data_IF_165227580728
#
_entry.id   IF_165227580728
#
_cell.length_a   1.000
_cell.length_b   1.000
_cell.length_c   1.000
_cell.angle_alpha   90.00
_cell.angle_beta   90.00
_cell.angle_gamma   90.00
#
_symmetry.space_group_name_H-M   'P 1'
#
loop_
_entity.id
_entity.type
_entity.pdbx_description
1 polymer ?
#
# COMPACT_ATOMS: atom_id res chain seq x y z
N UNK A 1 3.27 -35.02 -5.38
CA UNK A 1 3.42 -33.63 -6.07
C UNK A 1 4.87 -32.77 -5.28
N UNK A 2 5.65 -32.81 -5.64
CA UNK A 2 7.11 -32.23 -5.57
C UNK A 2 6.69 -30.32 -4.76
N UNK A 3 6.93 -30.57 -3.69
CA UNK A 3 6.68 -29.08 -2.73
C UNK A 3 7.83 -28.53 -2.90
N UNK A 4 8.92 -28.75 -3.26
CA UNK A 4 10.12 -27.85 -3.40
C UNK A 4 10.65 -28.00 -5.12
N UNK A 5 10.42 -26.70 -5.19
CA UNK A 5 11.39 -26.05 -6.42
C UNK A 5 12.69 -25.71 -6.13
N UNK A 6 13.60 -25.84 -6.97
CA UNK A 6 14.62 -24.81 -7.15
C UNK A 6 14.51 -24.04 -8.09
N UNK A 7 14.83 -22.83 -7.52
CA UNK A 7 14.42 -21.55 -8.98
C UNK A 7 15.97 -20.91 -9.08
N UNK A 8 16.39 -20.75 -10.06
CA UNK A 8 17.43 -20.19 -10.72
C UNK A 8 17.08 -18.21 -10.90
N UNK A 9 17.44 -17.96 -9.31
CA UNK A 9 17.04 -16.48 -9.49
C UNK A 9 17.12 -15.12 -10.48
N UNK A 10 18.67 -15.78 -11.22
CA UNK A 10 18.80 -14.88 -12.64
C UNK A 10 18.14 -14.85 -13.88
N UNK A 11 17.39 -15.98 -13.72
CA UNK A 11 16.20 -16.37 -14.80
C UNK A 11 15.08 -16.82 -14.82
N UNK A 12 14.45 -16.86 -13.39
CA UNK A 12 13.27 -17.12 -13.38
C UNK A 12 12.75 -16.91 -11.88
N UNK A 13 11.35 -16.01 -12.52
CA UNK A 13 10.28 -15.15 -11.27
C UNK A 13 9.86 -16.39 -11.00
N UNK A 14 9.33 -15.95 -8.92
CA UNK A 14 8.66 -16.83 -8.31
C UNK A 14 8.14 -16.39 -7.25
N UNK A 15 7.06 -16.90 -6.85
CA UNK A 15 5.80 -16.34 -5.64
C UNK A 15 6.28 -17.22 -4.32
N UNK A 16 6.72 -16.68 -3.28
CA UNK A 16 7.06 -16.99 -2.04
C UNK A 16 6.47 -16.09 -0.93
N UNK A 17 5.44 -16.81 -0.09
CA UNK A 17 4.78 -16.30 1.31
C UNK A 17 4.31 -15.36 0.94
N UNK A 18 3.61 -14.95 -0.41
CA UNK A 18 2.92 -14.02 -0.76
C UNK A 18 3.11 -12.68 -1.34
N UNK A 19 4.74 -13.05 -1.74
CA UNK A 19 5.68 -12.25 -2.68
C UNK A 19 5.84 -12.60 -3.82
N UNK A 20 5.99 -12.07 -4.69
CA UNK A 20 6.43 -12.15 -5.75
C UNK A 20 7.70 -11.49 -5.94
N UNK A 21 8.84 -12.65 -6.48
CA UNK A 21 10.19 -12.27 -6.52
C UNK A 21 10.30 -12.21 -7.78
N UNK A 22 10.77 -10.62 -8.83
CA UNK A 22 10.84 -11.02 -9.67
C UNK A 22 12.46 -10.89 -10.00
N UNK A 23 13.12 -11.49 -11.00
CA UNK A 23 14.46 -12.14 -11.33
C UNK A 23 15.36 -11.19 -11.39
N UNK A 24 16.82 -11.12 -11.58
CA UNK A 24 17.67 -9.80 -11.49
C UNK A 24 17.27 -9.78 -13.37
N UNK A 25 17.41 -8.21 -13.24
CA UNK A 25 17.39 -8.00 -14.89
C UNK A 25 18.22 -6.53 -14.66
N UNK A 26 19.48 -6.01 -15.90
CA UNK A 26 20.29 -5.08 -16.24
C UNK A 26 19.49 -3.77 -16.47
N UNK A 27 19.81 -2.64 -15.85
CA UNK A 27 19.20 -1.74 -16.48
C UNK A 27 19.82 -1.30 -17.08
N UNK A 28 19.18 -0.04 -18.26
CA UNK A 28 20.21 0.89 -19.23
C UNK A 28 21.39 0.83 -19.42
N UNK A 29 21.53 1.18 -17.75
CA UNK A 29 22.82 2.10 -17.34
C UNK A 29 23.97 0.83 -16.95
N UNK A 30 23.64 -0.38 -17.02
CA UNK A 30 24.11 -1.41 -16.72
C UNK A 30 24.31 -2.14 -15.57
N UNK A 31 23.54 -1.27 -14.62
CA UNK A 31 23.16 -1.81 -13.09
C UNK A 31 22.28 -2.90 -12.99
N UNK A 32 22.36 -3.98 -12.37
CA UNK A 32 21.68 -5.12 -11.95
C UNK A 32 20.86 -4.26 -11.09
N UNK A 33 19.71 -5.11 -10.60
CA UNK A 33 18.66 -4.87 -9.84
C UNK A 33 17.26 -6.40 -9.71
N UNK A 34 16.64 -6.47 -8.87
CA UNK A 34 15.71 -7.13 -8.62
C UNK A 34 14.67 -6.64 -7.98
N UNK A 35 13.44 -6.84 -8.08
CA UNK A 35 12.23 -6.36 -7.40
C UNK A 35 11.14 -7.46 -6.29
N UNK A 36 10.76 -7.03 -5.54
CA UNK A 36 9.91 -7.81 -4.61
C UNK A 36 8.97 -7.13 -4.14
N UNK A 37 7.51 -7.73 -4.70
CA UNK A 37 6.23 -6.94 -4.79
C UNK A 37 5.23 -8.04 -4.19
N UNK A 38 4.11 -7.58 -3.84
CA UNK A 38 3.06 -8.51 -3.31
C UNK A 38 2.23 -9.50 -4.97
N UNK A 39 2.21 -10.51 -4.51
CA UNK A 39 1.67 -11.23 -5.04
C UNK A 39 -0.41 -11.05 -5.52
N UNK A 40 -0.62 -11.00 -6.70
CA UNK A 40 -1.83 -10.91 -7.08
C UNK A 40 -2.96 -11.41 -5.93
N UNK A 41 -3.00 -12.43 -5.15
CA UNK A 41 -3.69 -12.87 -4.65
C UNK A 41 -3.45 -12.28 -3.15
N UNK A 42 -2.08 -12.16 -2.95
CA UNK A 42 -2.15 -11.23 -1.41
C UNK A 42 -3.08 -10.22 -1.56
N UNK A 43 -2.93 -9.27 -2.88
CA UNK A 43 -3.34 -8.17 -3.03
C UNK A 43 -5.23 -7.79 -3.19
N UNK A 44 -5.46 -9.22 -3.83
CA UNK A 44 -7.40 -9.89 -3.78
C UNK A 44 -7.46 -9.78 -2.39
N UNK A 45 -6.32 -10.52 -1.48
CA UNK A 45 -6.90 -10.96 0.03
C UNK A 45 -7.36 -9.76 0.60
N UNK A 46 -6.15 -8.65 0.49
CA UNK A 46 -5.98 -7.07 1.37
C UNK A 46 -7.40 -6.57 0.59
N UNK A 47 -7.88 -6.58 -0.32
CA UNK A 47 -8.88 -5.71 -1.35
C UNK A 47 -10.06 -6.39 -0.61
N UNK A 48 -10.08 -7.74 -0.41
CA UNK A 48 -11.71 -8.61 0.39
C UNK A 48 -12.32 -7.69 1.41
N UNK A 49 -10.54 -8.44 2.44
CA UNK A 49 -10.56 -7.38 4.00
C UNK A 49 -11.32 -5.99 3.80
N UNK A 50 -10.64 -5.23 3.29
CA UNK A 50 -11.12 -3.82 3.36
C UNK A 50 -13.14 -3.53 3.33
N UNK A 51 -13.13 -4.97 1.68
CA UNK A 51 -14.17 -4.76 1.55
C UNK A 51 -15.41 -5.13 2.39
N UNK A 52 -15.13 -6.59 2.91
CA UNK A 52 -15.74 -6.93 4.22
C UNK A 52 -16.17 -5.66 5.53
N UNK A 53 -15.41 -4.98 5.74
CA UNK A 53 -15.27 -4.03 6.95
C UNK A 53 -15.84 -2.42 6.33
N UNK A 54 -16.08 -2.22 4.90
CA UNK A 54 -16.84 -1.34 4.03
C UNK A 54 -17.44 -1.76 3.25
N UNK A 55 -18.74 -1.77 4.00
CA UNK A 55 -20.13 -2.36 3.33
C UNK A 55 -20.96 -0.84 3.53
N UNK A 56 -21.70 -0.93 2.04
CA UNK A 56 -22.33 0.57 2.00
C UNK A 56 -23.45 1.18 2.83
N UNK A 57 -24.16 -0.47 2.68
CA UNK A 57 -25.54 -0.95 3.50
C UNK A 57 -25.19 -0.53 4.91
N UNK A 58 -24.25 -0.25 5.67
CA UNK A 58 -23.37 0.06 6.93
C UNK A 58 -23.97 1.81 7.53
N UNK A 59 -24.67 2.01 8.54
CA UNK A 59 -24.68 3.40 8.62
C UNK A 59 -23.50 3.73 9.96
N UNK A 60 -22.62 3.30 9.76
CA UNK A 60 -21.44 3.90 10.33
C UNK A 60 -20.98 5.38 10.66
N UNK A 61 -20.40 5.96 11.76
CA UNK A 61 -19.93 7.29 12.19
C UNK A 61 -18.34 6.68 11.03
N UNK A 62 -17.61 8.22 10.52
CA UNK A 62 -16.97 7.59 9.55
C UNK A 62 -15.38 7.31 11.04
N UNK A 63 -15.48 7.62 12.00
CA UNK A 63 -14.57 6.87 12.97
C UNK A 63 -14.09 5.71 13.15
N UNK A 64 -15.34 4.74 13.39
CA UNK A 64 -15.58 3.62 13.55
C UNK A 64 -15.02 2.72 12.13
N UNK A 65 -15.43 3.43 10.74
CA UNK A 65 -14.80 2.49 9.50
C UNK A 65 -13.31 2.95 9.84
N UNK A 66 -12.86 4.26 10.05
CA UNK A 66 -11.26 4.32 10.30
C UNK A 66 -10.72 3.07 11.01
N UNK A 67 -11.18 2.85 12.18
CA UNK A 67 -11.13 1.99 13.51
C UNK A 67 -10.70 0.65 13.18
N UNK A 68 -12.30 0.27 11.87
CA UNK A 68 -11.59 -1.10 11.44
C UNK A 68 -11.16 -1.56 10.40
N UNK A 69 -10.76 -0.40 9.75
CA UNK A 69 -9.86 -0.40 8.38
C UNK A 69 -8.39 -0.29 8.92
N UNK A 70 -7.66 0.87 9.99
CA UNK A 70 -6.67 0.57 10.39
C UNK A 70 -6.09 -1.01 10.71
N UNK A 71 -6.64 -1.43 11.58
CA UNK A 71 -5.43 -2.92 12.09
C UNK A 71 -5.24 -3.69 10.60
N UNK A 72 -6.21 -3.87 9.95
CA UNK A 72 -5.77 -4.26 8.02
C UNK A 72 -4.83 -4.36 7.68
N UNK A 73 -5.25 -2.52 7.31
CA UNK A 73 -3.80 -1.96 6.83
C UNK A 73 -2.58 -2.10 7.61
N UNK A 74 -2.40 -1.59 9.05
CA UNK A 74 -1.01 -2.04 9.87
C UNK A 74 -0.65 -3.01 9.89
N UNK A 75 -1.63 -4.47 9.68
CA UNK A 75 -0.92 -5.72 9.81
C UNK A 75 -0.49 -6.13 8.52
N UNK A 76 -0.95 -5.52 7.53
CA UNK A 76 -0.64 -6.27 6.33
C UNK A 76 0.46 -5.68 5.73
N UNK A 77 0.83 -4.01 6.07
CA UNK A 77 1.88 -3.21 5.70
C UNK A 77 3.03 -3.58 6.70
N UNK A 78 3.33 -4.15 8.09
CA UNK A 78 3.91 -4.38 8.74
C UNK A 78 4.16 -5.87 8.23
N UNK A 79 3.67 -6.60 7.98
CA UNK A 79 3.94 -8.11 6.58
C UNK A 79 5.08 -7.68 5.98
N UNK A 80 4.71 -7.06 5.04
CA UNK A 80 5.44 -6.28 3.67
C UNK A 80 6.71 -5.38 4.32
N UNK A 81 6.77 -5.16 5.26
CA UNK A 81 7.93 -4.30 6.41
C UNK A 81 8.82 -4.90 6.57
N UNK A 82 8.93 -6.31 7.61
CA UNK A 82 9.09 -7.29 7.69
C UNK A 82 10.17 -8.03 7.03
N UNK A 83 9.63 -8.50 5.82
CA UNK A 83 10.76 -8.80 4.49
C UNK A 83 11.34 -7.81 4.41
N UNK A 84 11.14 -6.28 4.22
CA UNK A 84 11.89 -5.10 3.22
C UNK A 84 13.24 -5.16 4.96
N UNK A 85 12.82 -5.31 5.67
CA UNK A 85 13.71 -5.09 6.88
C UNK A 85 14.93 -5.74 7.03
N UNK A 86 14.42 -6.89 6.58
CA UNK A 86 15.87 -8.01 6.47
C UNK A 86 16.57 -8.02 5.65
N UNK A 87 16.26 -7.74 4.31
CA UNK A 87 16.54 -7.47 3.15
C UNK A 87 17.37 -6.15 3.28
N UNK A 88 17.40 -5.51 4.12
CA UNK A 88 18.35 -3.85 4.45
C UNK A 88 19.72 -4.87 5.26
N UNK A 89 19.47 -5.99 6.10
CA UNK A 89 20.69 -6.60 6.36
C UNK A 89 21.20 -6.83 5.79
N UNK A 90 21.15 -7.39 4.69
CA UNK A 90 21.92 -8.71 3.78
C UNK A 90 22.34 -8.13 2.87
N UNK A 91 21.95 -6.86 2.09
CA UNK A 91 22.19 -6.34 0.55
C UNK A 91 22.91 -5.41 0.48
N UNK A 92 23.02 -4.47 1.69
CA UNK A 92 23.17 -3.31 1.94
C UNK A 92 22.31 -1.74 1.18
N UNK A 93 23.04 -1.01 1.01
CA UNK A 93 22.12 0.27 0.65
C UNK A 93 21.59 0.86 -0.86
N UNK A 94 22.47 -0.04 -1.83
CA UNK A 94 21.73 0.49 -3.27
C UNK A 94 20.61 -0.55 -3.77
N UNK A 95 20.99 -1.54 -3.73
CA UNK A 95 19.67 -2.14 -3.77
C UNK A 95 18.17 -2.39 -3.09
N UNK A 96 18.21 -2.31 -2.13
CA UNK A 96 17.42 -1.62 -1.30
C UNK A 96 16.43 -0.71 -1.61
N UNK A 97 16.81 0.37 -2.61
CA UNK A 97 16.21 1.09 -3.04
C UNK A 97 15.48 1.24 -4.19
N UNK A 98 15.68 -0.36 -4.67
CA UNK A 98 15.13 -0.38 -5.85
C UNK A 98 13.73 -1.10 -5.91
N UNK A 99 14.19 -2.19 -4.71
CA UNK A 99 12.75 -3.10 -3.48
C UNK A 99 12.01 -2.11 -3.33
N UNK A 100 12.54 -1.07 -2.44
CA UNK A 100 11.58 -0.02 -1.76
C UNK A 100 10.63 0.40 -2.91
N UNK A 101 11.28 1.01 -3.72
CA UNK A 101 10.57 2.01 -4.46
C UNK A 101 9.65 1.31 -5.72
N UNK A 102 9.84 0.16 -5.90
CA UNK A 102 8.46 -1.20 -6.41
C UNK A 102 7.19 -1.27 -5.28
N UNK A 103 7.45 -1.70 -4.28
CA UNK A 103 6.91 -2.20 -3.33
C UNK A 103 5.91 -0.80 -2.80
N UNK A 104 6.57 0.40 -2.74
CA UNK A 104 5.96 1.82 -2.57
C UNK A 104 4.64 1.87 -3.67
N UNK A 105 4.95 1.57 -4.84
CA UNK A 105 3.84 1.56 -5.93
C UNK A 105 2.41 0.45 -5.67
N UNK A 106 2.75 -0.20 -5.19
CA UNK A 106 1.84 -0.84 -4.83
C UNK A 106 0.91 -0.64 -3.37
N UNK A 107 1.89 0.07 -2.24
CA UNK A 107 1.38 0.56 -0.97
C UNK A 107 0.40 1.85 -1.58
N UNK A 108 0.94 2.32 -2.44
CA UNK A 108 0.20 3.79 -2.71
C UNK A 108 -1.23 3.33 -3.44
N UNK A 109 -1.30 1.85 -4.23
CA UNK A 109 -2.39 1.44 -4.89
C UNK A 109 -3.75 0.92 -4.06
N UNK A 110 -3.12 0.48 -2.57
CA UNK A 110 -3.85 -0.52 -1.49
C UNK A 110 -4.38 1.16 -0.75
N UNK A 111 -3.79 1.90 -1.07
CA UNK A 111 -4.31 3.33 -0.14
C UNK A 111 -5.56 4.63 -1.12
N UNK A 112 -4.73 4.19 -2.39
CA UNK A 112 -5.95 4.91 -3.45
C UNK A 112 -7.52 3.55 -3.28
N UNK A 113 -7.28 2.55 -2.83
CA UNK A 113 -8.23 1.78 -2.71
C UNK A 113 -9.18 1.78 -1.44
N UNK A 114 -8.14 2.05 -0.51
CA UNK A 114 -9.10 2.04 1.09
C UNK A 114 -9.81 3.44 0.84
N UNK A 115 -9.30 4.72 0.39
CA UNK A 115 -10.02 5.61 0.10
C UNK A 115 -10.94 5.88 -0.21
N UNK A 116 -11.23 5.12 -1.87
CA UNK A 116 -12.16 4.68 -2.72
C UNK A 116 -13.57 4.33 -2.02
N UNK A 117 -12.96 2.80 -1.19
CA UNK A 117 -14.12 2.47 -0.47
C UNK A 117 -14.96 3.30 1.18
N UNK A 118 -13.98 4.12 1.48
CA UNK A 118 -14.23 4.78 2.01
C UNK A 118 -14.97 5.79 1.89
N UNK A 119 -15.11 6.48 0.57
CA UNK A 119 -15.82 7.64 -0.33
C UNK A 119 -16.85 6.66 -0.39
N UNK A 120 -17.45 5.58 -1.14
CA UNK A 120 -18.24 5.04 -1.24
C UNK A 120 -19.13 4.57 -0.20
N UNK A 121 -18.61 4.44 1.06
CA UNK A 121 -19.96 4.51 2.64
C UNK A 121 -20.29 5.26 2.73
N UNK A 122 -19.08 6.99 2.87
CA UNK A 122 -19.47 8.13 3.37
C UNK A 122 -20.79 8.55 2.45
N UNK A 123 -21.10 8.36 0.97
CA UNK A 123 -21.72 9.00 -0.02
C UNK A 123 -23.29 8.98 0.24
N UNK A 124 -23.13 7.26 1.08
CA UNK A 124 -24.90 7.56 1.45
C UNK A 124 -25.35 8.26 2.18
N UNK A 125 -24.62 8.71 3.36
CA UNK A 125 -24.78 10.41 4.38
C UNK A 125 -24.66 11.71 4.29
N UNK A 126 -24.07 11.89 2.38
CA UNK A 126 -24.26 13.04 2.13
C UNK A 126 -24.29 12.82 0.18
N UNK A 127 -25.86 12.70 0.28
CA UNK A 127 -26.12 12.39 -1.19
C UNK A 127 -25.87 13.59 -2.22
N UNK A 128 -25.94 14.70 -1.44
CA UNK A 128 -25.56 15.97 -2.34
C UNK A 128 -24.34 15.88 -3.04
N UNK A 129 -23.05 15.07 -2.57
CA UNK A 129 -22.24 15.22 -2.94
C UNK A 129 -21.75 14.56 -4.50
N UNK A 130 -21.59 14.99 -5.38
CA UNK A 130 -21.24 14.12 -6.73
C UNK A 130 -20.61 13.07 -7.00
N UNK A 131 -20.87 12.42 -7.37
CA UNK A 131 -20.37 10.99 -7.45
C UNK A 131 -18.55 10.98 -7.88
N UNK A 132 -17.78 11.83 -8.73
CA UNK A 132 -16.75 12.29 -9.42
C UNK A 132 -16.31 12.96 -8.18
N UNK A 133 -15.99 14.19 -8.92
CA UNK A 133 -14.94 15.03 -8.53
C UNK A 133 -15.15 15.92 -7.06
N UNK A 134 -16.57 15.72 -6.73
CA UNK A 134 -17.24 16.52 -5.08
C UNK A 134 -16.29 15.80 -4.51
N UNK A 135 -16.42 14.07 -4.25
CA UNK A 135 -16.58 13.01 -3.37
C UNK A 135 -14.89 12.98 -3.28
N UNK A 136 -14.16 13.48 -4.50
CA UNK A 136 -12.70 13.07 -4.37
C UNK A 136 -12.31 14.48 -4.03
N UNK A 137 -12.55 15.80 -4.01
CA UNK A 137 -12.15 16.94 -3.28
C UNK A 137 -12.66 17.23 -2.03
N UNK A 138 -13.92 16.81 -1.52
CA UNK A 138 -14.65 16.41 0.10
C UNK A 138 -13.46 15.82 0.69
N UNK A 139 -13.60 14.59 0.41
CA UNK A 139 -12.64 13.66 1.00
C UNK A 139 -11.51 13.02 1.05
N UNK A 140 -10.84 13.93 0.80
CA UNK A 140 -9.01 14.03 0.07
C UNK A 140 -8.04 13.29 1.32
N UNK A 141 -6.91 13.58 1.09
CA UNK A 141 -6.00 12.56 1.66
C UNK A 141 -5.67 13.29 3.02
N UNK A 142 -5.68 14.65 3.21
CA UNK A 142 -5.74 15.31 4.37
C UNK A 142 -7.06 14.68 5.01
N UNK A 143 -8.56 14.99 4.42
CA UNK A 143 -9.37 15.07 5.70
C UNK A 143 -9.33 13.33 6.14
N UNK A 144 -8.73 12.40 5.23
CA UNK A 144 -8.86 10.87 6.06
C UNK A 144 -7.40 10.97 6.87
N UNK A 145 -6.57 11.54 6.57
CA UNK A 145 -5.68 11.77 7.84
C UNK A 145 -5.65 12.52 8.83
N UNK A 146 -7.08 13.29 8.97
CA UNK A 146 -7.22 14.34 9.82
C UNK A 146 -7.90 13.22 10.83
N UNK A 147 -8.83 12.29 10.47
CA UNK A 147 -9.88 11.55 10.70
C UNK A 147 -9.42 10.07 11.59
N UNK A 148 -8.31 10.50 11.36
CA UNK A 148 -6.86 9.21 11.78
C UNK A 148 -6.73 7.72 10.83
N UNK A 149 -6.93 7.71 9.61
CA UNK A 149 -6.51 7.10 8.56
C UNK A 149 -5.32 6.44 8.45
N UNK A 150 -4.83 5.49 8.65
CA UNK A 150 -3.36 5.13 8.58
C UNK A 150 -3.02 4.67 7.36
N UNK A 151 -2.30 5.93 6.07
CA UNK A 151 -1.69 5.40 5.06
C UNK A 151 -1.03 4.16 5.41
N UNK A 152 -1.02 3.32 4.50
CA UNK A 152 0.11 1.74 4.24
C UNK A 152 1.40 2.45 3.42
N UNK A 153 1.60 2.98 2.48
CA UNK A 153 2.56 3.98 2.24
C UNK A 153 2.99 4.84 3.26
N UNK A 154 2.53 5.53 3.85
CA UNK A 154 3.30 6.50 4.85
C UNK A 154 3.76 5.68 6.10
N UNK A 155 2.81 4.35 6.58
CA UNK A 155 3.50 3.49 7.81
C UNK A 155 4.41 2.88 7.32
N UNK A 156 4.70 2.00 6.34
CA UNK A 156 5.68 1.59 5.59
C UNK A 156 7.00 2.73 5.53
N UNK A 157 7.26 3.22 4.99
CA UNK A 157 8.30 4.23 5.23
C UNK A 157 8.95 5.17 6.68
N UNK A 158 7.10 5.32 7.64
CA UNK A 158 7.93 6.09 8.41
C UNK A 158 8.98 4.33 9.92
N UNK A 159 7.76 3.60 9.59
CA UNK A 159 8.62 2.36 10.33
C UNK A 159 10.39 1.75 10.00
N UNK A 160 10.20 2.21 8.23
CA UNK A 160 12.02 2.07 7.74
C UNK A 160 12.98 2.88 8.42
N UNK A 161 12.48 4.30 8.69
CA UNK A 161 13.55 5.37 8.34
C UNK A 161 13.00 6.70 9.48
N UNK A 162 11.96 6.24 10.46
CA UNK A 162 11.67 6.96 11.43
C UNK A 162 11.30 8.58 11.61
N UNK A 163 11.67 9.19 9.99
CA UNK A 163 11.66 10.61 10.16
C UNK A 163 10.72 10.84 8.78
N UNK A 164 10.02 10.05 8.34
CA UNK A 164 8.97 10.75 7.42
C UNK A 164 7.37 11.07 8.08
N UNK A 165 6.94 11.98 8.55
CA UNK A 165 5.62 12.43 9.54
C UNK A 165 4.40 12.37 8.57
N UNK A 166 3.17 12.14 9.13
CA UNK A 166 2.10 12.00 8.24
C UNK A 166 1.69 13.54 7.35
N UNK A 167 2.44 14.49 8.01
CA UNK A 167 2.03 15.88 7.09
C UNK A 167 2.83 15.85 6.70
N UNK A 168 3.98 15.49 6.36
CA UNK A 168 5.08 15.52 5.16
C UNK A 168 4.76 14.48 3.98
N UNK A 169 3.77 13.10 4.36
CA UNK A 169 3.05 12.47 3.18
C UNK A 169 2.05 13.35 2.77
N UNK A 170 0.77 13.72 3.11
CA UNK A 170 -0.31 14.40 3.22
C UNK A 170 -0.10 15.47 2.38
N UNK A 171 1.05 16.59 2.35
CA UNK A 171 1.86 17.73 1.46
C UNK A 171 2.58 16.98 0.17
N UNK A 172 2.86 16.00 0.16
CA UNK A 172 3.98 15.54 -0.75
C UNK A 172 2.68 14.90 -2.04
N UNK A 173 1.59 14.49 -1.58
CA UNK A 173 0.58 13.95 -1.98
C UNK A 173 -0.54 14.92 -2.42
N UNK A 174 -0.77 16.23 -1.66
CA UNK A 174 -1.27 17.04 -2.31
C UNK A 174 -0.71 18.08 -3.61
N UNK A 175 0.56 17.98 -3.77
CA UNK A 175 1.26 19.01 -4.42
C UNK A 175 1.05 17.94 -5.62
N UNK A 176 1.37 17.17 -5.85
CA UNK A 176 1.12 15.85 -7.03
C UNK A 176 -0.06 15.82 -7.89
N UNK A 177 -1.03 16.23 -6.65
CA UNK A 177 -2.91 16.31 -7.90
C UNK A 177 -3.00 17.66 -8.08
N UNK A 178 -1.85 18.76 -7.97
CA UNK A 178 -2.11 20.27 -8.58
C UNK A 178 -1.36 20.17 -9.68
N UNK A 179 -0.13 19.47 -9.98
CA UNK A 179 0.46 19.47 -11.07
C UNK A 179 0.03 18.16 -12.30
#
# INVERSE_FOLDING_TARGET
>A
MNKTKVVDFKNEDFDFLGFHFNHWRTSKKGNDYYSIVPTEKSIKTFKKAIKDKTQRKWTKPKEEWINDVNPIIVGKTNYYLNVHKALKVFEGHMQTHCVIRAMSIYLEKMDKYVRQRLRVCMIHKHPTVRKSYGMRYKWNIEFFARIGLIPSKWWFYYKMWGTYTIEKYVETHMQRNKA
#
